data_IF_615745594390
#
_entry.id   IF_615745594390
#
_cell.length_a   1.000
_cell.length_b   1.000
_cell.length_c   1.000
_cell.angle_alpha   90.00
_cell.angle_beta   90.00
_cell.angle_gamma   90.00
#
_symmetry.space_group_name_H-M   'P 1'
#
loop_
_entity.id
_entity.type
_entity.pdbx_description
1 polymer ?
#
# COMPACT_ATOMS: atom_id res chain seq x y z
N UNK A 1 -2.03 -15.58 -5.26
CA UNK A 1 -1.88 -15.17 -6.86
C UNK A 1 -0.81 -16.45 -7.52
N UNK A 2 -1.19 -16.80 -8.43
CA UNK A 2 -0.74 -18.16 -9.85
C UNK A 2 0.38 -17.29 -10.10
N UNK A 3 1.56 -17.79 -11.32
CA UNK A 3 2.47 -17.70 -11.92
C UNK A 3 2.82 -16.17 -12.13
N UNK A 4 4.07 -15.78 -12.83
CA UNK A 4 4.31 -14.68 -13.45
C UNK A 4 3.45 -14.67 -15.07
N UNK A 5 3.30 -13.56 -15.40
CA UNK A 5 2.78 -13.63 -17.22
C UNK A 5 3.48 -12.88 -18.18
N UNK A 6 3.54 -12.97 -19.45
CA UNK A 6 4.82 -12.13 -19.80
C UNK A 6 4.20 -12.32 -21.46
N UNK A 7 4.55 -11.83 -22.16
CA UNK A 7 4.23 -11.48 -23.48
C UNK A 7 5.08 -12.40 -24.65
N UNK A 8 6.33 -12.63 -23.79
CA UNK A 8 7.17 -13.37 -24.36
C UNK A 8 7.46 -15.04 -23.86
N UNK A 9 6.01 -15.11 -23.13
CA UNK A 9 6.19 -16.63 -22.68
C UNK A 9 6.15 -18.15 -23.42
N UNK A 10 6.33 -18.23 -24.59
CA UNK A 10 6.40 -18.87 -25.36
C UNK A 10 8.01 -18.91 -26.16
N UNK A 11 8.63 -17.82 -26.11
CA UNK A 11 10.41 -17.97 -25.80
C UNK A 11 10.99 -18.30 -24.62
N UNK A 12 10.31 -18.43 -23.72
CA UNK A 12 11.01 -18.78 -22.34
C UNK A 12 11.53 -20.58 -22.42
N UNK A 13 12.53 -20.88 -21.80
CA UNK A 13 12.18 -22.38 -21.33
C UNK A 13 11.35 -22.96 -20.70
N UNK A 14 11.09 -24.13 -21.57
CA UNK A 14 9.49 -24.69 -20.41
C UNK A 14 10.37 -24.98 -19.12
N UNK A 15 11.34 -25.15 -18.56
CA UNK A 15 11.67 -25.46 -17.35
C UNK A 15 11.05 -24.69 -16.50
N UNK A 16 11.53 -22.82 -17.19
CA UNK A 16 10.52 -22.08 -16.38
C UNK A 16 9.43 -21.82 -16.64
N UNK A 17 7.99 -22.74 -16.99
CA UNK A 17 7.25 -22.51 -17.16
C UNK A 17 6.20 -23.50 -15.84
N UNK A 18 5.12 -22.97 -14.89
CA UNK A 18 4.67 -24.11 -14.37
C UNK A 18 3.42 -24.53 -15.05
N UNK A 19 3.57 -26.17 -15.08
CA UNK A 19 2.45 -27.11 -15.46
C UNK A 19 0.87 -27.26 -15.16
N UNK A 20 0.88 -26.21 -14.13
CA UNK A 20 -0.60 -26.05 -13.49
C UNK A 20 -1.30 -24.82 -13.96
N UNK A 21 0.14 -23.70 -14.10
CA UNK A 21 -0.87 -22.51 -14.15
C UNK A 21 -0.61 -21.91 -15.71
N UNK A 22 0.53 -22.80 -16.16
CA UNK A 22 1.15 -22.45 -17.82
C UNK A 22 1.57 -21.08 -17.70
N UNK A 23 2.25 -20.40 -16.34
CA UNK A 23 2.80 -18.94 -16.34
C UNK A 23 4.08 -19.18 -16.15
N UNK A 24 5.23 -18.15 -16.16
CA UNK A 24 6.64 -18.57 -15.08
C UNK A 24 6.49 -18.82 -13.77
N UNK A 25 7.39 -19.51 -13.36
CA UNK A 25 7.14 -20.27 -12.08
C UNK A 25 7.56 -19.46 -10.99
N UNK A 26 6.30 -19.18 -9.92
CA UNK A 26 6.54 -18.06 -8.81
C UNK A 26 6.84 -18.82 -7.68
N UNK A 27 7.53 -18.93 -7.01
CA UNK A 27 8.29 -19.55 -5.83
C UNK A 27 8.22 -21.04 -5.95
N UNK A 28 9.11 -21.37 -7.55
CA UNK A 28 9.35 -22.56 -7.67
C UNK A 28 9.39 -23.59 -6.10
N UNK A 29 8.19 -24.87 -6.32
CA UNK A 29 8.65 -25.62 -5.36
C UNK A 29 9.00 -26.98 -6.51
N UNK A 30 10.06 -27.75 -5.36
CA UNK A 30 10.52 -28.82 -6.38
C UNK A 30 9.76 -30.11 -5.94
N UNK A 31 9.26 -31.21 -6.43
CA UNK A 31 8.86 -32.64 -5.67
C UNK A 31 9.92 -33.56 -6.13
N UNK A 32 10.39 -33.57 -4.78
CA UNK A 32 12.20 -34.81 -4.80
C UNK A 32 11.72 -36.07 -5.37
N UNK A 33 10.48 -36.32 -5.55
CA UNK A 33 10.10 -37.88 -5.92
C UNK A 33 10.09 -37.87 -7.31
N UNK A 34 9.99 -37.08 -8.32
CA UNK A 34 9.83 -36.92 -9.62
C UNK A 34 11.12 -35.49 -10.25
N UNK A 35 11.53 -34.89 -9.09
CA UNK A 35 12.42 -33.51 -10.12
C UNK A 35 11.85 -32.25 -10.79
N UNK A 36 10.22 -32.52 -10.70
CA UNK A 36 9.32 -31.75 -11.26
C UNK A 36 9.42 -30.30 -10.68
N UNK A 37 9.14 -28.99 -11.23
CA UNK A 37 8.65 -27.94 -10.41
C UNK A 37 7.37 -27.37 -10.82
N UNK A 38 6.80 -26.45 -9.59
CA UNK A 38 5.22 -26.01 -10.19
C UNK A 38 5.48 -24.58 -9.05
N UNK A 39 4.47 -23.80 -8.99
CA UNK A 39 4.42 -22.65 -7.91
C UNK A 39 4.37 -23.59 -6.39
N UNK A 40 4.25 -22.93 -5.87
CA UNK A 40 3.66 -22.97 -4.47
C UNK A 40 2.78 -22.71 -4.20
N UNK A 41 1.82 -21.44 -4.82
CA UNK A 41 0.53 -21.66 -4.46
C UNK A 41 -0.45 -22.56 -5.93
N UNK A 42 0.48 -22.91 -6.55
CA UNK A 42 -0.25 -24.09 -7.38
C UNK A 42 0.13 -25.21 -7.22
N UNK A 43 0.69 -25.76 -5.82
CA UNK A 43 0.59 -26.91 -5.18
C UNK A 43 -0.33 -26.91 -3.76
N UNK A 44 -1.90 -27.77 -4.10
CA UNK A 44 -2.38 -27.79 -2.59
C UNK A 44 -2.03 -28.65 -1.77
N UNK A 45 -1.21 -28.31 -0.74
CA UNK A 45 0.04 -28.70 0.56
C UNK A 45 -1.38 -29.18 1.59
N UNK A 46 -2.30 -28.81 2.27
CA UNK A 46 -3.03 -28.48 3.09
C UNK A 46 -3.80 -29.66 3.58
N UNK A 47 -3.98 -30.64 2.29
CA UNK A 47 -5.18 -31.20 2.85
C UNK A 47 -5.02 -32.71 2.35
N UNK A 48 -4.20 -33.11 1.78
CA UNK A 48 -3.47 -34.86 1.09
C UNK A 48 -2.39 -35.02 2.38
N UNK A 49 -2.78 -36.15 2.50
CA UNK A 49 -1.62 -37.40 2.81
C UNK A 49 -0.17 -37.59 2.07
N UNK A 50 -1.25 -37.41 0.82
CA UNK A 50 0.12 -37.70 -0.01
C UNK A 50 -0.46 -36.78 -1.32
N UNK A 51 0.61 -36.32 -1.97
CA UNK A 51 0.96 -35.08 -3.13
C UNK A 51 1.43 -35.54 -4.88
N UNK A 52 0.30 -35.82 -5.23
CA UNK A 52 0.35 -36.14 -7.04
C UNK A 52 0.84 -35.31 -7.36
N UNK A 53 2.30 -35.37 -8.18
CA UNK A 53 2.74 -34.37 -9.33
C UNK A 53 1.66 -33.99 -10.45
N UNK A 54 1.80 -32.59 -11.18
CA UNK A 54 0.60 -32.35 -12.07
C UNK A 54 0.85 -32.81 -13.26
N UNK A 55 2.41 -33.15 -13.03
CA UNK A 55 3.18 -33.31 -14.95
C UNK A 55 3.28 -34.85 -15.13
N UNK A 56 3.93 -35.46 -14.11
CA UNK A 56 3.69 -37.24 -14.20
C UNK A 56 3.48 -38.12 -13.32
N UNK A 57 2.18 -37.47 -12.39
CA UNK A 57 1.47 -38.08 -11.91
C UNK A 57 2.21 -38.95 -10.69
N UNK A 58 3.47 -38.81 -10.30
CA UNK A 58 4.40 -39.59 -9.28
C UNK A 58 3.73 -39.09 -8.21
N UNK A 59 3.30 -40.06 -6.95
CA UNK A 59 2.86 -39.56 -5.39
C UNK A 59 4.29 -39.31 -4.88
N UNK A 60 4.60 -38.20 -3.63
CA UNK A 60 5.50 -37.50 -3.19
C UNK A 60 4.80 -37.35 -1.67
N UNK A 61 5.20 -37.20 -0.94
CA UNK A 61 4.94 -37.44 0.83
C UNK A 61 5.20 -35.27 0.90
N UNK A 62 4.46 -35.14 1.49
CA UNK A 62 4.89 -34.12 1.75
C UNK A 62 6.17 -33.43 2.31
N UNK A 63 6.60 -34.06 3.10
CA UNK A 63 8.16 -33.55 3.51
C UNK A 63 9.15 -33.50 2.21
N UNK A 64 8.51 -34.06 0.85
CA UNK A 64 9.36 -34.49 0.07
C UNK A 64 9.25 -33.45 -1.06
N UNK A 65 8.73 -32.25 -0.93
CA UNK A 65 8.11 -31.01 -1.24
C UNK A 65 9.49 -30.11 -0.92
N UNK A 66 9.93 -29.57 -1.77
CA UNK A 66 11.14 -28.40 -0.86
C UNK A 66 10.76 -27.21 -2.08
N UNK A 67 10.90 -25.97 -1.60
CA UNK A 67 11.28 -24.46 -2.02
C UNK A 67 12.57 -24.47 -2.96
N UNK A 68 12.07 -24.07 -3.94
CA UNK A 68 13.52 -24.51 -5.12
C UNK A 68 14.59 -23.00 -5.14
N UNK A 69 15.46 -22.53 -3.95
CA UNK A 69 15.63 -21.34 -4.07
C UNK A 69 16.85 -21.41 -4.98
N UNK A 70 17.72 -22.56 -5.20
CA UNK A 70 18.66 -22.21 -5.96
C UNK A 70 18.25 -22.12 -8.00
N UNK A 71 16.48 -22.59 -8.40
CA UNK A 71 16.07 -22.49 -9.33
C UNK A 71 15.39 -20.83 -9.42
N UNK A 72 14.91 -20.76 -8.00
CA UNK A 72 14.38 -19.03 -7.98
C UNK A 72 15.72 -17.95 -8.31
N UNK A 73 16.85 -18.11 -7.89
CA UNK A 73 17.78 -17.31 -8.34
C UNK A 73 18.55 -17.66 -9.73
N UNK A 74 18.40 -18.34 -10.26
CA UNK A 74 18.27 -19.20 -12.00
C UNK A 74 17.70 -18.48 -12.74
N UNK A 75 16.37 -18.65 -12.19
CA UNK A 75 15.30 -17.77 -12.94
C UNK A 75 15.40 -15.81 -12.89
N UNK A 76 16.26 -15.18 -12.13
CA UNK A 76 16.30 -13.64 -11.67
C UNK A 76 16.82 -12.99 -13.09
N UNK A 77 17.50 -13.41 -13.88
CA UNK A 77 17.68 -13.16 -15.02
C UNK A 77 17.30 -13.02 -16.14
N UNK A 78 16.22 -13.72 -16.38
CA UNK A 78 15.01 -14.22 -17.46
C UNK A 78 14.65 -12.83 -17.82
N UNK A 79 14.99 -12.90 -19.15
CA UNK A 79 14.39 -11.86 -20.15
C UNK A 79 13.00 -11.90 -20.32
N UNK A 80 12.10 -10.98 -19.87
CA UNK A 80 10.72 -10.68 -20.09
C UNK A 80 10.18 -9.64 -19.93
N UNK A 81 9.18 -9.62 -21.22
CA UNK A 81 8.59 -8.51 -21.61
C UNK A 81 6.64 -8.49 -20.89
N UNK A 82 6.78 -7.37 -20.56
CA UNK A 82 5.52 -7.12 -20.15
C UNK A 82 4.01 -7.29 -20.44
N UNK A 83 3.15 -8.11 -20.25
CA UNK A 83 1.71 -8.43 -21.11
C UNK A 83 1.03 -7.06 -21.59
N UNK A 84 1.73 -6.44 -20.90
CA UNK A 84 0.32 -5.27 -20.80
C UNK A 84 0.83 -3.90 -21.14
N UNK A 85 2.08 -3.72 -21.25
CA UNK A 85 2.86 -2.61 -21.58
C UNK A 85 4.33 -2.61 -22.87
N UNK A 86 4.65 -1.67 -23.07
CA UNK A 86 6.08 -1.78 -23.07
C UNK A 86 6.99 -2.42 -22.86
N UNK A 87 7.32 -2.16 -21.67
CA UNK A 87 8.51 -2.50 -20.55
C UNK A 87 9.34 -3.92 -20.91
N UNK A 88 10.49 -4.22 -20.99
CA UNK A 88 11.24 -5.19 -21.31
C UNK A 88 12.05 -4.88 -20.27
N UNK A 89 12.59 -6.27 -19.94
CA UNK A 89 13.88 -6.31 -18.52
C UNK A 89 14.14 -7.61 -18.01
N UNK A 90 14.63 -7.55 -17.30
CA UNK A 90 14.73 -8.89 -16.33
C UNK A 90 13.74 -9.67 -15.30
N UNK A 91 13.58 -10.62 -14.92
CA UNK A 91 12.63 -10.90 -13.92
C UNK A 91 12.69 -10.31 -12.79
N UNK A 92 13.71 -10.51 -11.94
CA UNK A 92 14.29 -9.92 -10.81
C UNK A 92 14.02 -8.27 -10.78
N UNK A 93 13.70 -7.53 -11.94
CA UNK A 93 13.21 -6.02 -11.54
C UNK A 93 11.92 -5.95 -12.20
N UNK A 94 11.41 -6.69 -12.76
CA UNK A 94 9.86 -7.36 -13.01
C UNK A 94 9.18 -7.51 -11.83
N UNK A 95 9.92 -8.46 -10.92
CA UNK A 95 9.19 -8.53 -9.46
C UNK A 95 9.18 -7.64 -8.77
N UNK A 96 10.59 -6.67 -8.39
CA UNK A 96 10.50 -5.62 -8.23
C UNK A 96 9.59 -4.33 -8.36
N UNK A 97 10.04 -4.44 -9.62
CA UNK A 97 8.68 -2.62 -10.40
C UNK A 97 7.43 -3.58 -10.19
N UNK A 98 7.29 -4.52 -10.46
CA UNK A 98 5.72 -5.30 -9.72
C UNK A 98 5.61 -4.74 -8.61
N UNK A 99 6.00 -5.16 -7.36
CA UNK A 99 5.99 -4.40 -6.55
C UNK A 99 5.92 -3.02 -6.03
N UNK A 100 6.51 -2.37 -6.98
CA UNK A 100 6.33 -1.03 -6.92
C UNK A 100 4.96 -0.50 -8.20
N UNK A 101 5.02 -1.45 -8.68
CA UNK A 101 3.88 -0.89 -9.80
C UNK A 101 2.26 -1.08 -9.65
N UNK A 102 1.76 -1.32 -8.47
CA UNK A 102 0.85 -1.13 -7.83
C UNK A 102 -0.08 0.31 -8.37
N UNK A 103 0.95 1.29 -8.86
CA UNK A 103 0.55 2.43 -9.07
C UNK A 103 0.89 2.29 -10.58
N UNK A 104 1.40 1.53 -11.10
CA UNK A 104 1.58 0.99 -12.93
C UNK A 104 0.71 0.24 -13.41
N UNK A 105 0.27 -0.99 -12.62
CA UNK A 105 -1.07 -0.81 -13.19
C UNK A 105 -1.92 -0.23 -13.47
N UNK A 106 -2.20 1.12 -12.28
CA UNK A 106 -3.32 1.90 -12.79
C UNK A 106 -2.56 3.46 -13.71
N UNK A 107 -1.40 3.30 -14.59
CA UNK A 107 -1.38 3.68 -15.74
C UNK A 107 -2.22 4.08 -16.55
N UNK A 108 -2.74 5.06 -17.02
CA UNK A 108 -3.99 5.36 -18.39
C UNK A 108 -3.20 4.00 -19.56
N UNK A 109 -2.43 3.79 -19.82
CA UNK A 109 -1.82 3.05 -20.38
C UNK A 109 -2.13 0.97 -20.29
N UNK A 110 -2.07 0.64 -18.98
CA UNK A 110 -2.46 -0.62 -18.56
C UNK A 110 -3.90 -0.51 -18.58
N UNK A 111 -4.80 0.61 -18.03
CA UNK A 111 -6.32 0.80 -17.67
C UNK A 111 -6.94 0.44 -19.44
N UNK A 112 -6.29 0.88 -20.22
CA UNK A 112 -6.38 1.29 -21.76
C UNK A 112 -6.11 0.11 -22.36
N UNK A 113 -5.42 -0.73 -21.64
CA UNK A 113 -4.49 -1.92 -22.65
C UNK A 113 -5.89 -3.05 -22.05
N UNK A 114 -6.46 -3.01 -20.73
CA UNK A 114 -7.23 -4.06 -20.33
C UNK A 114 -8.19 -3.86 -20.66
N UNK A 115 -8.79 -2.83 -20.54
CA UNK A 115 -10.14 -2.20 -21.43
C UNK A 115 -9.92 -2.65 -22.76
N UNK A 116 -9.26 -2.20 -23.72
CA UNK A 116 -9.41 -2.55 -25.18
C UNK A 116 -9.26 -3.95 -24.93
N UNK A 117 -8.39 -5.04 -24.17
CA UNK A 117 -8.88 -6.55 -24.29
C UNK A 117 -10.06 -7.08 -23.81
N UNK A 118 -10.36 -6.26 -22.61
CA UNK A 118 -11.80 -6.71 -22.34
C UNK A 118 -12.88 -6.94 -23.90
N UNK A 119 -12.49 -5.39 -24.06
CA UNK A 119 -13.24 -5.00 -24.90
C UNK A 119 -13.23 -6.23 -26.45
N UNK A 120 -12.71 -6.46 -26.91
CA UNK A 120 -11.78 -6.96 -28.49
C UNK A 120 -12.34 -8.85 -27.82
N UNK A 121 -12.56 -9.13 -26.36
CA UNK A 121 -13.40 -10.14 -25.65
C UNK A 121 -14.61 -10.06 -26.08
N UNK A 122 -15.22 -9.54 -25.72
CA UNK A 122 -16.67 -8.83 -25.77
C UNK A 122 -17.34 -8.79 -26.82
N UNK A 123 -16.36 -8.10 -28.34
CA UNK A 123 -16.65 -8.49 -29.62
C UNK A 123 -16.56 -9.73 -30.18
N UNK A 124 -15.64 -11.02 -29.79
CA UNK A 124 -15.81 -11.77 -30.15
C UNK A 124 -16.96 -12.73 -29.72
N UNK A 125 -17.39 -12.17 -28.71
CA UNK A 125 -18.71 -12.77 -27.59
C UNK A 125 -20.05 -12.76 -29.16
N UNK A 126 -20.12 -11.34 -29.05
CA UNK A 126 -21.30 -10.81 -29.88
C UNK A 126 -21.16 -11.31 -31.54
N UNK A 127 -20.02 -11.93 -31.95
CA UNK A 127 -19.84 -12.31 -33.31
C UNK A 127 -20.57 -14.08 -33.46
N UNK A 128 -21.17 -14.72 -32.21
CA UNK A 128 -21.85 -15.95 -32.04
C UNK A 128 -22.95 -15.85 -31.91
N UNK A 129 -24.10 -15.23 -32.21
CA UNK A 129 -25.37 -15.03 -32.32
C UNK A 129 -25.65 -15.72 -33.94
N UNK A 130 -26.37 -17.61 -33.90
CA UNK A 130 -27.22 -18.17 -34.00
C UNK A 130 -27.56 -17.75 -35.47
N UNK A 131 -27.09 -19.25 -36.56
CA UNK A 131 -28.34 -19.79 -37.16
C UNK A 131 -28.38 -20.89 -36.73
N UNK A 132 -29.17 -21.48 -35.95
CA UNK A 132 -30.21 -22.86 -35.76
C UNK A 132 -30.78 -23.48 -36.67
N UNK A 133 -30.61 -24.58 -37.32
CA UNK A 133 -30.78 -25.24 -38.17
C UNK A 133 -30.64 -26.33 -37.33
N UNK A 134 -31.73 -26.91 -37.53
CA UNK A 134 -31.85 -28.54 -36.46
C UNK A 134 -31.94 -29.51 -37.72
N UNK A 135 -30.99 -30.65 -37.70
CA UNK A 135 -31.54 -32.01 -37.34
C UNK A 135 -30.77 -33.15 -37.30
N UNK A 136 -31.00 -33.13 -35.67
CA UNK A 136 -31.30 -34.93 -35.20
C UNK A 136 -30.10 -35.63 -35.50
N UNK A 137 -28.97 -36.43 -34.54
CA UNK A 137 -28.49 -37.70 -34.14
C UNK A 137 -27.05 -38.43 -34.11
N UNK A 138 -26.63 -38.67 -33.01
CA UNK A 138 -25.96 -39.94 -32.51
C UNK A 138 -24.40 -39.13 -32.79
N UNK A 139 -23.61 -39.64 -31.22
CA UNK A 139 -22.52 -40.29 -30.84
C UNK A 139 -21.12 -39.22 -30.37
N UNK A 140 -20.88 -39.94 -29.23
CA UNK A 140 -19.46 -39.67 -28.82
C UNK A 140 -18.74 -38.11 -28.07
N UNK A 141 -18.76 -38.73 -27.08
CA UNK A 141 -17.54 -37.24 -26.46
C UNK A 141 -16.60 -36.49 -27.25
N UNK A 142 -17.22 -35.43 -26.69
CA UNK A 142 -16.13 -33.75 -27.02
C UNK A 142 -16.74 -33.36 -25.25
N UNK A 143 -15.51 -32.62 -25.18
CA UNK A 143 -15.85 -31.84 -23.94
C UNK A 143 -16.11 -30.64 -24.39
N UNK A 144 -17.20 -29.82 -23.68
CA UNK A 144 -17.46 -28.52 -24.21
C UNK A 144 -16.74 -27.45 -24.36
N UNK A 145 -16.33 -26.68 -25.54
CA UNK A 145 -15.62 -25.44 -25.41
C UNK A 145 -15.93 -24.40 -24.31
N UNK A 146 -17.38 -24.41 -24.18
CA UNK A 146 -18.33 -23.58 -23.20
C UNK A 146 -17.84 -23.43 -21.51
N UNK A 147 -17.63 -24.85 -20.70
CA UNK A 147 -16.88 -24.80 -19.87
C UNK A 147 -15.71 -24.56 -19.76
N UNK A 148 -14.52 -24.23 -20.77
CA UNK A 148 -13.29 -24.39 -20.28
C UNK A 148 -12.96 -22.94 -20.62
N UNK A 149 -13.76 -21.93 -21.19
CA UNK A 149 -14.39 -20.33 -21.41
C UNK A 149 -14.87 -20.11 -19.91
N UNK A 150 -16.11 -20.49 -19.90
CA UNK A 150 -16.44 -20.34 -18.14
C UNK A 150 -16.13 -20.38 -16.67
N UNK A 151 -14.66 -21.28 -17.26
CA UNK A 151 -13.09 -21.38 -15.88
C UNK A 151 -12.66 -20.43 -15.84
N UNK A 152 -12.11 -19.81 -17.51
CA UNK A 152 -11.24 -18.20 -17.47
C UNK A 152 -11.82 -17.35 -17.17
N UNK A 153 -13.15 -17.17 -17.54
CA UNK A 153 -14.42 -16.38 -16.85
C UNK A 153 -14.46 -16.21 -15.38
N UNK A 154 -14.27 -16.69 -14.88
CA UNK A 154 -14.56 -17.10 -13.35
C UNK A 154 -13.14 -16.10 -12.82
N UNK A 155 -11.70 -17.18 -13.37
CA UNK A 155 -10.84 -16.76 -12.87
C UNK A 155 -10.13 -14.98 -13.12
N UNK A 156 -10.32 -14.43 -14.60
CA UNK A 156 -10.77 -13.12 -14.22
C UNK A 156 -12.11 -12.34 -13.64
N UNK A 157 -12.71 -12.71 -13.24
CA UNK A 157 -13.75 -12.05 -12.13
C UNK A 157 -13.14 -12.29 -11.08
N UNK A 158 -12.14 -13.15 -10.11
CA UNK A 158 -11.71 -13.21 -9.11
C UNK A 158 -10.30 -12.77 -8.96
N UNK A 159 -10.01 -12.31 -10.25
CA UNK A 159 -8.24 -11.20 -10.48
C UNK A 159 -9.19 -10.04 -10.13
N UNK A 160 -10.50 -9.49 -10.81
CA UNK A 160 -10.99 -8.29 -10.54
C UNK A 160 -11.64 -8.15 -9.42
N UNK A 161 -11.88 -8.96 -9.14
CA UNK A 161 -12.63 -8.50 -7.20
C UNK A 161 -12.13 -8.19 -6.25
N UNK A 162 -10.53 -9.47 -6.60
CA UNK A 162 -9.52 -9.27 -5.16
C UNK A 162 -8.84 -8.01 -6.07
N UNK A 163 -8.47 -7.30 -7.17
CA UNK A 163 -8.12 -6.18 -7.17
C UNK A 163 -8.73 -5.03 -6.92
N UNK A 164 -10.36 -4.80 -6.92
CA UNK A 164 -10.96 -3.85 -6.47
C UNK A 164 -11.09 -3.84 -5.11
N UNK A 165 -10.91 -5.06 -3.80
CA UNK A 165 -10.69 -4.85 -2.72
C UNK A 165 -9.04 -4.86 -2.37
N UNK A 166 -8.11 -4.87 -3.07
CA UNK A 166 -7.25 -4.21 -2.57
C UNK A 166 -6.72 -2.81 -2.64
N UNK A 167 -7.71 -2.48 -3.57
CA UNK A 167 -7.77 -0.61 -3.84
C UNK A 167 -8.40 -0.03 -3.23
N UNK A 168 -9.69 -0.44 -2.37
CA UNK A 168 -10.57 0.12 -1.66
C UNK A 168 -9.89 -0.23 -0.46
N UNK A 169 -9.16 -1.09 0.19
CA UNK A 169 -8.31 -0.98 1.40
C UNK A 169 -7.09 -0.21 1.48
N UNK A 170 -6.51 0.28 -0.34
CA UNK A 170 -5.06 1.33 -0.13
C UNK A 170 -6.05 2.31 0.15
N UNK A 171 -6.88 2.68 -0.43
CA UNK A 171 -7.45 4.10 -0.23
C UNK A 171 -8.04 4.29 1.04
N UNK A 172 -8.68 3.19 2.05
CA UNK A 172 -9.53 2.78 2.86
C UNK A 172 -7.70 3.79 4.40
N UNK A 173 -6.63 3.18 3.25
CA UNK A 173 -5.14 2.81 4.14
C UNK A 173 -4.48 4.25 4.03
N UNK A 174 -4.98 4.92 2.63
CA UNK A 174 -4.27 5.88 2.79
C UNK A 174 -4.79 7.72 3.37
N UNK A 175 -6.20 7.29 3.51
CA UNK A 175 -7.22 8.11 4.30
C UNK A 175 -6.38 7.80 6.09
N UNK A 176 -6.59 7.06 6.05
CA UNK A 176 -6.08 6.38 7.89
C UNK A 176 -4.77 7.09 7.92
N UNK A 177 -3.80 6.93 6.75
CA UNK A 177 -2.35 7.41 7.23
C UNK A 177 -2.91 9.09 7.00
N UNK A 178 -2.81 9.64 6.20
CA UNK A 178 -3.09 11.18 5.94
C UNK A 178 -4.03 11.59 7.25
N UNK A 179 -4.84 10.76 7.88
CA UNK A 179 -5.58 11.36 9.37
C UNK A 179 -4.27 10.91 10.70
N UNK A 180 -3.71 10.11 10.52
CA UNK A 180 -2.52 10.06 11.29
C UNK A 180 -1.29 11.09 11.27
N UNK A 181 -1.45 11.40 9.92
CA UNK A 181 0.18 12.33 9.74
C UNK A 181 -0.40 13.85 10.41
N UNK A 182 -1.78 14.09 9.84
CA UNK A 182 -2.67 15.23 10.45
C UNK A 182 -2.77 15.39 11.81
N UNK A 183 -3.05 14.34 12.60
CA UNK A 183 -3.05 14.27 13.69
C UNK A 183 -1.84 14.66 14.93
N UNK A 184 -0.49 13.87 14.27
CA UNK A 184 0.46 14.26 15.33
C UNK A 184 0.87 15.38 14.60
N UNK A 185 0.86 16.37 13.35
CA UNK A 185 1.11 17.40 13.49
C UNK A 185 0.44 18.88 13.79
N UNK A 186 -0.88 18.20 14.33
CA UNK A 186 -1.65 18.87 14.84
C UNK A 186 -1.31 18.78 16.82
N UNK A 187 -0.59 17.99 17.26
CA UNK A 187 -0.32 17.90 18.37
C UNK A 187 1.22 18.52 18.65
N UNK A 188 2.00 18.43 17.88
CA UNK A 188 3.37 18.86 17.52
C UNK A 188 2.97 20.53 17.83
N UNK A 189 2.44 21.04 16.90
CA UNK A 189 1.60 22.54 16.91
C UNK A 189 0.82 22.95 18.12
N UNK A 190 -0.27 22.15 18.95
CA UNK A 190 -0.60 22.47 20.20
C UNK A 190 0.40 22.13 21.41
N UNK A 191 1.73 21.25 20.86
CA UNK A 191 2.64 21.83 22.29
C UNK A 191 3.49 22.71 22.15
N UNK A 192 4.02 23.37 21.15
CA UNK A 192 4.78 24.78 20.79
C UNK A 192 3.84 25.82 21.44
N UNK A 193 2.19 25.54 21.19
CA UNK A 193 1.55 26.54 21.28
C UNK A 193 1.52 27.08 23.30
N UNK A 194 1.20 25.59 23.98
CA UNK A 194 1.27 25.56 25.38
C UNK A 194 2.42 25.78 25.37
N UNK A 195 3.71 25.65 25.37
CA UNK A 195 4.89 26.13 25.26
C UNK A 195 4.77 27.55 25.43
N UNK A 196 4.52 28.16 24.22
CA UNK A 196 4.56 29.30 23.80
C UNK A 196 3.46 30.60 24.77
N UNK A 197 2.60 29.88 25.23
CA UNK A 197 1.26 30.21 26.23
C UNK A 197 2.34 30.35 27.68
N UNK A 198 2.95 29.12 28.03
CA UNK A 198 3.63 29.41 29.52
C UNK A 198 4.94 30.57 29.60
N UNK A 199 5.80 30.55 28.31
CA UNK A 199 6.95 31.72 28.43
C UNK A 199 6.18 32.68 28.38
N UNK A 200 4.88 33.14 27.54
CA UNK A 200 4.40 34.55 27.80
C UNK A 200 4.13 34.74 29.57
N UNK A 201 3.34 33.46 29.51
CA UNK A 201 2.63 33.68 31.29
C UNK A 201 3.83 34.13 32.13
N UNK A 202 5.26 33.49 31.64
CA UNK A 202 6.58 33.81 32.85
C UNK A 202 7.10 35.34 32.66
N UNK A 203 6.53 35.65 30.98
CA UNK A 203 7.25 36.71 31.04
C UNK A 203 6.20 37.76 31.97
N UNK A 204 5.22 37.86 31.73
CA UNK A 204 4.16 38.74 32.49
C UNK A 204 4.30 38.40 33.93
N UNK A 205 4.48 37.33 34.66
CA UNK A 205 4.91 37.90 35.63
C UNK A 205 6.47 38.05 35.90
N UNK A 206 7.16 37.77 35.61
CA UNK A 206 8.73 38.74 35.65
C UNK A 206 8.29 40.38 35.35
N UNK A 207 7.37 40.52 34.35
CA UNK A 207 7.02 42.17 34.43
C UNK A 207 6.75 42.69 35.38
N UNK A 208 5.66 41.90 36.13
CA UNK A 208 4.65 42.57 37.16
C UNK A 208 5.73 42.10 38.27
N UNK A 209 6.84 41.16 39.08
CA UNK A 209 7.40 41.24 39.88
C UNK A 209 8.31 42.57 40.12
N UNK A 210 8.93 42.81 38.71
CA UNK A 210 9.77 44.10 38.06
C UNK A 210 9.07 45.58 38.44
N UNK A 211 7.50 45.38 38.21
CA UNK A 211 6.64 46.87 38.60
C UNK A 211 6.74 46.96 40.01
N UNK A 212 6.52 45.80 40.85
CA UNK A 212 6.40 45.57 42.20
C UNK A 212 7.31 45.91 43.04
N UNK A 213 8.88 45.43 42.58
CA UNK A 213 10.28 45.81 43.01
C UNK A 213 10.43 47.23 42.67
N UNK A 214 9.66 48.19 41.47
CA UNK A 214 10.19 49.31 41.43
C UNK A 214 9.16 50.26 42.52
N UNK A 215 7.82 50.07 42.65
CA UNK A 215 7.11 50.35 43.84
C UNK A 215 7.81 50.21 45.52
N UNK A 216 8.60 48.97 45.45
CA UNK A 216 9.14 49.09 46.85
C UNK A 216 10.26 49.66 47.06
N UNK A 217 11.17 49.94 46.23
CA UNK A 217 12.12 50.60 46.02
C UNK A 217 11.85 52.19 46.02
N UNK A 218 11.05 52.69 45.40
CA UNK A 218 10.13 54.14 45.71
C UNK A 218 9.73 54.43 47.15
N UNK A 219 8.46 53.45 47.63
CA UNK A 219 8.81 53.17 48.95
C UNK A 219 9.45 53.36 50.10
N UNK A 220 10.59 52.93 49.79
CA UNK A 220 11.77 52.55 50.72
C UNK A 220 12.47 53.98 50.58
N UNK A 221 12.60 54.80 49.44
CA UNK A 221 13.52 56.03 49.18
C UNK A 221 12.11 57.36 49.75
N UNK A 222 10.90 56.80 50.16
CA UNK A 222 10.36 57.97 50.82
C UNK A 222 10.11 57.14 52.23
N UNK A 223 10.80 56.12 52.74
CA UNK A 223 10.57 55.56 54.37
C UNK A 223 12.19 55.93 54.90
N UNK A 224 12.64 56.88 54.76
CA UNK A 224 14.23 56.83 55.36
C UNK A 224 14.07 56.79 57.04
N UNK A 225 14.13 55.52 57.83
CA UNK A 225 14.41 55.60 59.37
C UNK A 225 12.59 55.65 59.45
N UNK A 226 11.72 55.01 59.27
CA UNK A 226 10.59 54.74 59.87
C UNK A 226 9.91 55.46 60.12
N UNK A 227 9.99 57.12 59.59
CA UNK A 227 9.16 57.83 59.80
C UNK A 227 8.79 57.92 58.28
N UNK A 228 7.55 57.75 58.47
CA UNK A 228 6.68 58.05 57.13
C UNK A 228 6.50 59.92 57.07
N UNK A 229 7.38 59.76 55.90
CA UNK A 229 7.56 61.21 55.55
C UNK A 229 6.87 61.56 53.88
N UNK A 230 5.51 62.06 54.22
CA UNK A 230 4.85 62.89 53.19
C UNK A 230 5.22 64.35 53.20
N UNK A 231 6.11 64.09 51.77
CA UNK A 231 6.61 65.16 51.25
C UNK A 231 5.54 65.70 50.62
N UNK A 232 4.91 66.96 51.70
CA UNK A 232 3.55 67.82 51.13
C UNK A 232 4.54 68.70 49.99
N UNK A 233 4.21 68.00 49.04
CA UNK A 233 4.75 68.78 47.87
C UNK A 233 3.29 70.37 48.06
N UNK A 234 3.64 71.79 46.91
CA UNK A 234 2.95 72.83 47.49
C UNK A 234 2.47 73.48 48.56
N UNK A 235 3.31 73.03 49.77
CA UNK A 235 2.88 73.88 51.09
C UNK A 235 3.13 75.06 51.05
N UNK A 236 4.03 75.76 50.71
CA UNK A 236 3.95 76.83 50.52
C UNK A 236 3.10 77.60 49.48
N UNK A 237 2.50 77.19 48.38
CA UNK A 237 1.18 77.55 47.92
C UNK A 237 0.08 77.40 48.40
N UNK A 238 -0.24 76.71 49.10
CA UNK A 238 -1.39 76.57 49.98
C UNK A 238 -1.24 77.07 51.44
N UNK A 239 -0.73 77.48 51.85
CA UNK A 239 -0.52 78.60 52.93
C UNK A 239 -0.43 79.66 52.71
N UNK A 240 -0.09 80.33 51.45
CA UNK A 240 -0.19 81.34 50.84
C UNK A 240 -1.71 82.02 50.34
N UNK A 241 -2.26 80.90 49.53
CA UNK A 241 -3.72 80.98 49.70
C UNK A 241 -4.91 81.00 50.99
N UNK A 242 -4.32 80.86 52.19
CA UNK A 242 -4.91 80.71 53.19
C UNK A 242 -5.33 82.01 54.49
N UNK A 243 -4.08 83.15 53.50
CA UNK A 243 -3.76 84.50 54.36
C UNK A 243 -3.99 85.83 53.38
N UNK A 244 -4.81 85.39 52.41
CA UNK A 244 -5.26 86.23 52.10
C UNK A 244 -7.32 86.03 52.06
#
# INVERSE_FOLDING_TARGET
MVGFNAKNLHSLDTKCICPVCLLILRDPVQLTGCGHRQCQTCLNVEQETTIKCRQCQTETLPIDVRVDRGFKNDMKSLSIDCSFCQWTGVLNNYQIIRSKMKDHYLTQQHQHAVVKAVIQMLSQLNDRQVDIDLPRTTTAGACNPATIQLEKFYEVLNILANGMEISTNHEQRLSNLSLSTLTEELSTVKLSIEESIAFLKGVKHNQDLVSLQEKIDDSQYASYDGTLVWKITNFLEKMSNLNN
#
